data_IF_842215254403
#
_entry.id   IF_842215254403
#
_cell.length_a   1.000
_cell.length_b   1.000
_cell.length_c   1.000
_cell.angle_alpha   90.00
_cell.angle_beta   90.00
_cell.angle_gamma   90.00
#
_symmetry.space_group_name_H-M   'P 1'
#
loop_
_entity.id
_entity.type
_entity.pdbx_description
1 polymer ?
#
# COMPACT_ATOMS: atom_id res chain seq x y z
N UNK A 1 13.65 -18.93 -3.18
CA UNK A 1 14.49 -18.15 -4.17
C UNK A 1 13.79 -18.03 -5.53
N UNK A 2 12.76 -18.41 -5.83
CA UNK A 2 12.08 -18.17 -7.25
C UNK A 2 11.52 -16.48 -6.85
N UNK A 3 10.86 -15.93 -6.11
CA UNK A 3 10.68 -14.92 -5.38
C UNK A 3 11.84 -13.82 -5.31
N UNK A 4 13.15 -14.31 -4.85
CA UNK A 4 14.23 -13.88 -5.23
C UNK A 4 14.66 -12.99 -7.21
N UNK A 5 14.49 -14.10 -7.98
CA UNK A 5 14.60 -14.16 -9.35
C UNK A 5 13.48 -12.64 -9.78
N UNK A 6 11.87 -12.94 -9.21
CA UNK A 6 11.25 -12.32 -9.49
C UNK A 6 11.67 -10.50 -9.09
N UNK A 7 12.25 -10.41 -7.53
CA UNK A 7 12.82 -9.00 -7.36
C UNK A 7 13.43 -8.51 -8.14
N UNK A 8 14.79 -9.30 -8.56
CA UNK A 8 15.77 -8.87 -9.74
C UNK A 8 15.53 -8.64 -10.61
N UNK A 9 14.51 -9.30 -11.33
CA UNK A 9 13.53 -9.19 -13.08
C UNK A 9 13.16 -7.60 -12.78
N UNK A 10 12.49 -7.18 -11.78
CA UNK A 10 11.33 -6.05 -11.61
C UNK A 10 12.83 -5.04 -11.06
N UNK A 11 13.71 -5.58 -9.92
CA UNK A 11 14.69 -4.06 -9.89
C UNK A 11 15.66 -3.93 -11.49
N UNK A 12 15.57 -4.67 -12.26
CA UNK A 12 16.42 -4.29 -13.10
C UNK A 12 16.16 -3.76 -14.22
N UNK A 13 14.28 -3.06 -14.25
CA UNK A 13 13.73 -2.87 -14.85
C UNK A 13 13.04 -1.22 -13.75
N UNK A 14 13.99 -0.64 -13.04
CA UNK A 14 13.87 0.44 -12.09
C UNK A 14 12.57 0.52 -11.43
N UNK A 15 11.93 -0.80 -11.22
CA UNK A 15 10.64 -0.89 -10.42
C UNK A 15 11.01 -1.01 -8.62
N UNK A 16 10.17 -0.03 -8.12
CA UNK A 16 10.39 -0.58 -6.47
C UNK A 16 9.45 -1.73 -6.27
N UNK A 17 9.82 -2.63 -4.97
CA UNK A 17 9.10 -3.59 -5.03
C UNK A 17 8.71 -3.53 -3.24
N UNK A 18 7.22 -4.05 -3.22
CA UNK A 18 6.93 -4.16 -1.68
C UNK A 18 6.77 -5.89 -1.62
N UNK A 19 7.02 -6.86 -0.57
CA UNK A 19 7.62 -8.21 -0.21
C UNK A 19 6.46 -8.36 1.07
N UNK A 20 5.58 -9.39 1.46
CA UNK A 20 5.00 -9.79 2.38
C UNK A 20 5.81 -10.89 2.35
N UNK A 21 6.28 -11.08 3.84
CA UNK A 21 7.37 -11.99 4.48
C UNK A 21 6.23 -12.73 5.56
N UNK A 22 5.46 -13.09 5.87
CA UNK A 22 4.43 -13.37 6.75
C UNK A 22 4.44 -14.39 7.06
N UNK A 23 4.59 -15.15 5.71
CA UNK A 23 4.42 -16.72 5.97
C UNK A 23 5.68 -17.50 5.99
N UNK A 24 6.83 -16.70 6.18
CA UNK A 24 8.01 -17.70 6.13
C UNK A 24 8.32 -18.00 7.25
N UNK A 25 8.51 -19.48 7.90
CA UNK A 25 8.65 -19.74 8.89
C UNK A 25 9.83 -19.59 10.13
N UNK A 26 9.34 -18.93 11.63
CA UNK A 26 10.13 -18.39 11.83
C UNK A 26 11.14 -19.30 12.72
N UNK A 27 12.33 -18.61 13.50
CA UNK A 27 13.68 -18.99 13.98
C UNK A 27 13.44 -20.31 14.85
N UNK A 28 13.98 -21.29 14.43
CA UNK A 28 14.03 -22.56 15.50
C UNK A 28 12.74 -23.84 14.96
N UNK A 29 11.80 -23.24 14.09
CA UNK A 29 10.56 -24.28 13.38
C UNK A 29 11.24 -25.40 12.88
N UNK A 30 10.32 -26.36 12.79
CA UNK A 30 11.02 -28.05 12.19
C UNK A 30 10.55 -28.04 10.94
N UNK A 31 12.00 -28.10 10.44
CA UNK A 31 11.91 -28.80 8.81
C UNK A 31 12.06 -30.36 8.78
N UNK A 32 11.09 -30.66 8.35
CA UNK A 32 10.68 -32.46 8.24
C UNK A 32 11.73 -33.33 7.62
N UNK A 33 11.44 -32.46 6.08
CA UNK A 33 12.70 -33.27 5.18
C UNK A 33 14.38 -33.64 5.76
N UNK A 34 14.93 -32.37 6.37
CA UNK A 34 16.14 -32.68 7.08
C UNK A 34 16.32 -33.37 8.39
N UNK A 35 14.77 -33.01 8.99
CA UNK A 35 15.16 -32.95 10.66
C UNK A 35 16.01 -32.31 11.45
N UNK A 36 16.37 -30.74 10.51
CA UNK A 36 16.63 -29.62 11.47
C UNK A 36 15.57 -28.64 12.00
N UNK A 37 16.53 -27.31 11.83
CA UNK A 37 15.50 -26.15 12.63
C UNK A 37 15.50 -24.94 11.39
N UNK A 38 14.68 -24.54 11.53
CA UNK A 38 15.11 -23.13 10.29
C UNK A 38 16.20 -22.12 11.21
N UNK A 39 16.51 -21.32 10.55
CA UNK A 39 17.06 -19.99 10.88
C UNK A 39 16.55 -18.93 11.33
N UNK A 40 15.13 -18.51 10.47
CA UNK A 40 14.25 -17.99 10.79
C UNK A 40 14.37 -16.80 9.18
N UNK A 41 13.78 -15.64 9.69
CA UNK A 41 13.63 -15.11 8.52
C UNK A 41 14.91 -13.90 8.09
N UNK A 42 15.76 -13.86 9.22
CA UNK A 42 17.07 -12.55 8.80
C UNK A 42 18.00 -13.20 7.87
N UNK A 43 18.19 -14.28 7.80
CA UNK A 43 19.19 -15.06 6.81
C UNK A 43 18.75 -14.94 5.34
N UNK A 44 17.39 -15.21 5.52
CA UNK A 44 16.85 -15.30 4.03
C UNK A 44 16.82 -13.34 3.88
N UNK A 45 16.39 -12.83 4.30
CA UNK A 45 16.54 -11.17 4.38
C UNK A 45 17.81 -10.57 4.34
N UNK A 46 19.02 -11.04 4.62
CA UNK A 46 20.35 -10.44 4.38
C UNK A 46 20.70 -11.09 2.41
N UNK A 47 20.72 -12.26 2.84
CA UNK A 47 20.06 -12.72 1.16
C UNK A 47 19.92 -11.59 0.40
N UNK A 48 18.58 -11.56 0.59
CA UNK A 48 17.65 -10.52 -0.34
C UNK A 48 18.17 -9.12 -0.38
N UNK A 49 19.25 -8.52 0.54
CA UNK A 49 19.30 -7.34 0.97
C UNK A 49 20.90 -7.24 -0.25
N UNK A 50 21.46 -8.19 -0.46
CA UNK A 50 22.84 -8.47 -1.02
C UNK A 50 22.38 -8.51 -2.57
N UNK A 51 21.07 -9.25 -2.65
CA UNK A 51 20.53 -9.08 -4.45
C UNK A 51 19.95 -8.22 -4.47
N UNK A 52 19.35 -7.19 -3.76
CA UNK A 52 18.84 -5.51 -4.04
C UNK A 52 19.87 -4.81 -4.40
N UNK A 53 20.86 -4.93 -3.56
CA UNK A 53 22.33 -4.32 -3.50
C UNK A 53 23.00 -4.55 -4.97
N UNK A 54 22.79 -5.73 -5.26
CA UNK A 54 24.10 -6.32 -6.47
C UNK A 54 22.74 -5.77 -7.61
N UNK A 55 21.54 -5.32 -7.83
CA UNK A 55 20.64 -5.18 -9.02
C UNK A 55 20.48 -3.52 -8.98
N UNK A 56 21.23 -3.08 -8.73
CA UNK A 56 21.24 -1.81 -8.72
C UNK A 56 21.42 -0.81 -9.64
N UNK A 57 20.39 -1.61 -10.96
CA UNK A 57 20.50 -0.22 -12.62
C UNK A 57 21.59 0.59 -12.87
N UNK A 58 23.06 -0.74 -12.84
CA UNK A 58 24.14 0.41 -13.50
C UNK A 58 24.55 1.78 -12.17
N UNK A 59 24.36 1.32 -11.36
CA UNK A 59 23.85 3.22 -10.72
C UNK A 59 23.35 4.49 -10.33
N UNK A 60 22.45 4.05 -11.70
CA UNK A 60 21.35 5.21 -11.64
C UNK A 60 20.10 5.15 -11.25
N UNK A 61 19.70 4.30 -10.30
CA UNK A 61 19.07 4.45 -9.61
C UNK A 61 19.28 2.83 -8.43
N UNK A 62 19.52 3.16 -7.14
CA UNK A 62 19.27 1.81 -6.29
C UNK A 62 18.56 1.02 -6.11
N UNK A 63 18.44 0.02 -6.31
CA UNK A 63 17.59 -1.14 -5.98
C UNK A 63 16.89 -0.77 -4.37
N UNK A 64 15.38 -0.91 -4.57
CA UNK A 64 14.93 -0.67 -3.23
C UNK A 64 13.63 -1.70 -3.23
N UNK A 65 12.81 -2.04 -2.23
CA UNK A 65 12.50 -3.00 -1.49
C UNK A 65 12.17 -3.07 -0.04
N UNK A 66 10.97 -2.87 -0.06
CA UNK A 66 10.00 -2.66 1.03
C UNK A 66 9.40 -4.19 1.66
N UNK A 67 10.26 -5.01 2.76
CA UNK A 67 9.93 -6.02 3.56
C UNK A 67 8.78 -5.61 4.11
N UNK A 68 7.90 -6.29 4.46
CA UNK A 68 5.88 -6.36 5.04
C UNK A 68 6.36 -7.33 6.04
N UNK A 69 6.18 -7.13 7.45
CA UNK A 69 6.06 -8.52 8.29
C UNK A 69 4.88 -7.93 9.57
N UNK A 70 3.83 -9.36 9.41
CA UNK A 70 2.82 -8.44 10.68
C UNK A 70 3.17 -9.24 11.92
N UNK A 71 3.21 -7.72 13.08
CA UNK A 71 3.59 -8.16 14.39
C UNK A 71 3.30 -9.28 15.37
N UNK A 72 2.70 -9.92 15.04
CA UNK A 72 2.18 -11.24 15.42
C UNK A 72 3.07 -12.50 14.75
N UNK A 73 4.22 -12.42 13.72
CA UNK A 73 5.28 -13.00 13.53
C UNK A 73 6.38 -13.26 14.04
N UNK A 74 6.99 -14.82 15.16
CA UNK A 74 7.90 -14.57 15.96
C UNK A 74 8.81 -14.64 15.72
N UNK A 75 9.43 -14.00 15.04
CA UNK A 75 10.93 -13.46 14.26
C UNK A 75 10.61 -11.58 14.67
N UNK A 76 9.35 -11.09 14.86
CA UNK A 76 9.14 -9.37 14.40
C UNK A 76 10.45 -8.57 15.53
N UNK A 77 10.96 -9.54 16.23
CA UNK A 77 11.86 -8.36 17.18
C UNK A 77 13.03 -8.35 16.05
N UNK A 78 13.73 -9.81 15.93
CA UNK A 78 14.79 -9.18 15.09
C UNK A 78 14.69 -8.50 13.98
N UNK A 79 13.44 -8.74 13.08
CA UNK A 79 12.79 -7.68 11.95
C UNK A 79 12.84 -6.35 12.26
N UNK A 80 12.63 -5.96 13.95
CA UNK A 80 13.25 -4.67 13.97
C UNK A 80 14.33 -3.88 13.80
N UNK A 81 15.14 -4.71 13.77
CA UNK A 81 16.29 -4.64 14.42
C UNK A 81 17.39 -4.79 13.39
N UNK A 82 17.07 -5.17 11.95
CA UNK A 82 17.46 -5.42 10.31
C UNK A 82 18.20 -4.12 10.08
N UNK A 83 17.69 -3.08 10.32
CA UNK A 83 18.23 -1.69 10.23
C UNK A 83 19.03 -0.93 11.26
N UNK A 84 19.34 -1.56 12.16
CA UNK A 84 20.02 -0.49 13.44
C UNK A 84 21.40 -0.80 13.14
N UNK A 85 22.20 0.53 13.26
CA UNK A 85 23.98 0.77 13.18
C UNK A 85 24.13 -0.15 13.90
N UNK A 86 24.25 -0.37 14.94
CA UNK A 86 25.37 -1.49 15.87
C UNK A 86 24.87 -2.97 16.07
N UNK A 87 25.71 -3.77 16.15
CA UNK A 87 25.25 -4.79 16.39
C UNK A 87 26.05 -5.97 15.55
N UNK A 88 25.55 -7.01 15.10
CA UNK A 88 26.29 -8.15 14.29
C UNK A 88 25.23 -7.87 13.12
N UNK A 89 26.70 -7.31 12.27
CA UNK A 89 26.69 -6.88 10.67
C UNK A 89 26.05 -8.13 9.90
N UNK A 90 26.25 -9.35 10.47
CA UNK A 90 26.00 -10.49 8.97
C UNK A 90 24.25 -10.48 9.16
N UNK A 91 23.75 -9.84 10.56
CA UNK A 91 22.25 -9.59 10.01
C UNK A 91 21.70 -8.37 10.06
N UNK A 92 22.32 -7.83 9.31
CA UNK A 92 21.56 -6.20 8.84
C UNK A 92 21.45 -5.92 7.48
N UNK A 93 20.47 -5.38 7.31
CA UNK A 93 19.83 -5.24 6.28
C UNK A 93 19.81 -4.00 5.47
N UNK A 94 20.82 -3.41 4.96
CA UNK A 94 20.64 -1.67 4.97
C UNK A 94 19.95 -1.51 3.24
N UNK A 95 19.85 -1.84 2.88
CA UNK A 95 19.38 -2.35 1.34
C UNK A 95 17.68 -2.58 0.84
N UNK A 96 17.53 -2.57 2.37
CA UNK A 96 16.27 -3.31 2.19
C UNK A 96 15.33 -2.07 3.27
N UNK A 97 14.03 -2.03 2.81
CA UNK A 97 12.98 -0.58 3.86
C UNK A 97 12.11 -2.17 4.89
N UNK A 98 11.34 -1.34 5.63
CA UNK A 98 11.30 -2.44 6.73
C UNK A 98 9.48 -1.65 6.91
N UNK A 99 8.43 -2.72 7.00
CA UNK A 99 7.26 -1.93 7.16
C UNK A 99 6.50 -3.02 8.25
N UNK A 100 5.77 -2.48 9.23
CA UNK A 100 4.61 -3.82 9.68
C UNK A 100 3.17 -3.61 9.43
N UNK A 101 2.81 -4.79 8.53
CA UNK A 101 1.48 -4.27 8.26
C UNK A 101 0.86 -4.81 9.65
N UNK A 102 0.45 -4.16 10.49
CA UNK A 102 -0.65 -3.91 11.67
C UNK A 102 -2.03 -4.34 11.52
N UNK A 103 -2.80 -5.51 12.36
CA UNK A 103 -4.01 -5.36 12.50
C UNK A 103 -4.53 -5.00 13.70
N UNK A 104 -5.82 -4.12 13.78
CA UNK A 104 -6.29 -3.48 14.46
C UNK A 104 -6.14 -3.98 16.26
N UNK A 105 -6.79 -5.34 16.07
CA UNK A 105 -6.28 -6.13 17.34
C UNK A 105 -5.13 -5.65 18.28
N UNK A 106 -3.53 -5.66 17.53
CA UNK A 106 -2.65 -5.36 17.96
C UNK A 106 -2.80 -4.17 18.66
N UNK A 107 -3.23 -3.02 18.39
CA UNK A 107 -3.32 -1.92 18.41
C UNK A 107 -4.87 -1.61 19.65
N UNK A 108 -5.50 -2.68 19.62
CA UNK A 108 -6.22 -2.81 20.97
C UNK A 108 -5.83 -3.27 21.69
N UNK A 109 -4.93 -4.25 22.32
CA UNK A 109 -3.79 -4.98 23.15
C UNK A 109 -3.11 -3.48 23.65
N UNK A 110 -2.16 -3.31 22.60
CA UNK A 110 -1.34 -1.39 23.06
C UNK A 110 -2.19 -0.91 23.90
N UNK A 111 -3.66 -0.54 23.38
CA UNK A 111 -4.06 0.44 24.29
C UNK A 111 -4.28 -0.35 25.54
N UNK A 112 -5.39 -1.04 25.74
CA UNK A 112 -5.32 -1.87 27.28
C UNK A 112 -4.53 -2.23 28.28
N UNK A 113 -2.97 -2.38 26.99
CA UNK A 113 -1.44 -2.62 27.78
C UNK A 113 -2.45 -4.29 28.26
N UNK A 114 -2.37 -4.77 26.94
CA UNK A 114 -2.58 -6.82 26.84
C UNK A 114 -0.72 -7.32 26.68
N UNK A 115 -1.58 -8.60 26.81
CA UNK A 115 -0.37 -9.57 26.41
C UNK A 115 -0.45 -9.83 24.60
N UNK A 116 0.43 -9.88 24.18
CA UNK A 116 0.25 -10.27 22.48
C UNK A 116 1.39 -11.67 22.07
N UNK A 117 0.59 -12.30 21.24
CA UNK A 117 1.20 -13.76 21.57
C UNK A 117 1.90 -13.73 19.79
N UNK A 118 2.93 -14.34 19.66
CA UNK A 118 4.13 -14.65 18.76
C UNK A 118 3.75 -15.96 18.28
N UNK A 119 3.58 -16.06 16.76
CA UNK A 119 3.45 -17.15 16.36
C UNK A 119 4.80 -17.55 15.30
N UNK A 120 4.97 -19.36 15.30
CA UNK A 120 5.66 -19.44 13.58
C UNK A 120 4.44 -19.48 12.79
N UNK A 121 4.11 -19.21 11.72
CA UNK A 121 3.01 -19.36 10.34
C UNK A 121 2.75 -20.55 10.17
N UNK A 122 3.83 -21.49 9.96
CA UNK A 122 3.44 -23.06 10.10
C UNK A 122 2.55 -23.37 10.89
N UNK A 123 2.68 -23.04 12.09
CA UNK A 123 1.45 -23.64 13.12
C UNK A 123 0.20 -22.65 12.77
N UNK A 124 0.03 -21.56 12.74
CA UNK A 124 -0.90 -20.72 12.31
C UNK A 124 -1.16 -20.40 10.81
N UNK A 125 -1.44 -20.90 9.68
CA UNK A 125 -1.19 -20.86 7.90
C UNK A 125 -2.37 -19.55 7.94
N UNK A 126 -3.30 -19.91 8.42
CA UNK A 126 -4.55 -18.97 7.68
C UNK A 126 -4.33 -17.33 8.43
N UNK A 127 -3.55 -17.12 9.11
CA UNK A 127 -3.67 -15.56 9.45
C UNK A 127 -3.36 -15.11 8.47
N UNK A 128 -2.48 -14.85 8.28
CA UNK A 128 -2.20 -14.07 6.52
C UNK A 128 -3.20 -13.69 6.02
N UNK A 129 -4.13 -14.83 5.85
CA UNK A 129 -5.73 -14.53 4.88
C UNK A 129 -7.21 -14.55 5.65
N UNK A 130 -6.39 -13.49 6.95
CA UNK A 130 -7.82 -12.94 7.36
C UNK A 130 -7.85 -11.95 7.84
N UNK A 131 -8.56 -10.85 8.69
CA UNK A 131 -8.44 -9.44 8.65
C UNK A 131 -9.86 -9.19 9.71
N UNK A 132 -9.58 -8.28 10.27
CA UNK A 132 -10.63 -7.82 11.08
C UNK A 132 -11.11 -8.78 12.06
N UNK A 133 -12.28 -8.69 12.17
CA UNK A 133 -12.99 -9.93 13.34
C UNK A 133 -12.91 -11.18 12.97
N UNK A 134 -12.64 -11.84 11.50
CA UNK A 134 -11.95 -13.19 11.33
C UNK A 134 -10.67 -13.52 11.58
N UNK A 135 -9.69 -12.38 11.62
CA UNK A 135 -8.13 -12.18 12.16
C UNK A 135 -8.36 -12.37 13.63
N UNK A 136 -9.55 -11.67 14.20
CA UNK A 136 -9.13 -11.78 15.75
C UNK A 136 -9.51 -12.73 16.27
N UNK A 137 -10.97 -13.39 15.93
CA UNK A 137 -11.25 -14.75 16.46
C UNK A 137 -10.44 -16.33 16.00
N UNK A 138 -9.77 -15.69 15.47
CA UNK A 138 -8.11 -16.82 14.31
C UNK A 138 -7.31 -17.04 15.74
N UNK A 139 -6.80 -15.86 15.98
CA UNK A 139 -5.41 -15.23 16.55
C UNK A 139 -5.76 -15.61 18.10
N UNK A 140 -7.15 -15.23 18.56
CA UNK A 140 -7.51 -15.65 20.02
C UNK A 140 -7.44 -17.05 20.71
N UNK A 141 -8.01 -17.86 19.57
CA UNK A 141 -7.99 -19.33 19.43
C UNK A 141 -6.61 -19.90 19.12
N UNK A 142 -5.69 -19.36 18.36
CA UNK A 142 -4.38 -19.89 18.43
C UNK A 142 -3.49 -19.89 20.01
N UNK A 143 -4.27 -18.59 20.73
CA UNK A 143 -3.73 -18.03 21.62
C UNK A 143 -4.36 -19.53 22.38
N UNK A 144 -5.21 -19.36 22.85
CA UNK A 144 -5.83 -20.38 23.77
C UNK A 144 -5.72 -21.88 23.63
N UNK A 145 -5.55 -22.27 22.50
CA UNK A 145 -4.70 -23.83 21.76
C UNK A 145 -3.14 -23.93 22.78
N UNK A 146 -2.59 -22.80 22.82
CA UNK A 146 -1.28 -22.71 23.44
C UNK A 146 -0.19 -23.03 22.07
N UNK A 147 -0.74 -22.24 21.03
CA UNK A 147 0.32 -22.30 19.73
C UNK A 147 1.22 -21.49 19.54
N UNK A 148 1.26 -20.63 20.81
CA UNK A 148 2.08 -18.95 21.13
C UNK A 148 3.43 -19.48 21.33
N UNK A 149 4.45 -19.20 20.49
CA UNK A 149 6.52 -19.54 20.88
C UNK A 149 6.52 -18.95 21.63
N UNK A 150 5.89 -17.05 21.84
CA UNK A 150 6.24 -16.58 22.99
C UNK A 150 5.17 -15.90 23.12
N UNK A 151 4.84 -14.70 24.16
CA UNK A 151 4.15 -13.65 24.91
C UNK A 151 5.15 -12.37 25.46
N UNK A 152 4.56 -11.71 24.90
CA UNK A 152 5.29 -9.84 25.12
C UNK A 152 3.85 -9.07 25.43
N UNK A 153 4.36 -8.21 26.43
CA UNK A 153 3.85 -7.14 26.68
C UNK A 153 3.48 -6.36 25.28
N UNK A 154 2.24 -6.25 24.81
CA UNK A 154 1.68 -5.17 23.47
C UNK A 154 2.57 -3.71 23.53
N UNK A 155 2.47 -2.67 24.59
CA UNK A 155 3.47 -1.88 24.70
C UNK A 155 4.67 -2.04 24.35
N UNK A 156 5.64 -2.87 25.00
CA UNK A 156 6.48 -3.54 24.85
C UNK A 156 7.30 -3.76 23.57
N UNK A 157 6.51 -4.35 22.61
CA UNK A 157 6.81 -4.57 21.53
C UNK A 157 6.47 -3.36 20.76
N UNK A 158 5.27 -2.61 20.79
CA UNK A 158 4.87 -1.23 20.04
C UNK A 158 6.09 -0.33 20.43
N UNK A 159 6.50 -0.12 21.61
CA UNK A 159 7.91 1.01 22.24
C UNK A 159 8.56 0.61 21.15
N UNK A 160 9.83 -0.67 20.75
CA UNK A 160 10.44 -1.40 20.30
C UNK A 160 9.92 -1.06 18.62
N UNK A 161 8.58 -0.86 17.85
CA UNK A 161 8.35 -0.58 16.65
C UNK A 161 8.58 0.72 16.68
N UNK A 162 8.59 1.63 17.82
CA UNK A 162 8.52 3.49 17.31
C UNK A 162 9.99 3.36 17.63
N UNK A 163 10.73 2.83 18.36
CA UNK A 163 11.86 3.30 18.53
C UNK A 163 12.86 3.08 17.23
N UNK A 164 12.73 1.46 16.80
CA UNK A 164 13.13 1.64 15.31
C UNK A 164 12.99 2.66 14.00
N UNK A 165 11.37 3.21 14.26
CA UNK A 165 11.18 4.02 13.27
C UNK A 165 12.00 5.36 13.64
N UNK A 166 12.16 5.95 15.01
CA UNK A 166 12.84 7.06 15.60
C UNK A 166 14.03 6.51 15.26
N UNK A 167 14.82 5.68 15.42
CA UNK A 167 16.05 5.19 15.21
C UNK A 167 16.53 5.60 13.69
N UNK A 168 16.17 4.91 12.34
CA UNK A 168 16.47 4.44 11.46
C UNK A 168 15.68 5.08 10.17
N UNK A 169 14.27 5.48 10.63
CA UNK A 169 13.28 6.21 9.56
C UNK A 169 12.84 4.76 8.68
N UNK A 170 12.72 3.44 9.41
CA UNK A 170 12.01 2.09 8.77
C UNK A 170 11.17 1.76 9.64
N UNK A 171 10.56 0.62 9.30
CA UNK A 171 9.42 -0.10 10.49
C UNK A 171 8.31 0.73 10.50
N UNK A 172 8.41 1.08 9.19
CA UNK A 172 7.00 2.06 8.67
C UNK A 172 5.53 1.10 9.18
N UNK A 173 4.52 2.29 9.86
CA UNK A 173 3.12 1.63 10.41
C UNK A 173 1.99 1.47 9.03
N UNK A 174 1.89 0.40 8.72
CA UNK A 174 0.59 0.36 8.00
C UNK A 174 -0.55 -0.87 8.27
N UNK A 175 -1.85 -0.13 8.08
CA UNK A 175 -2.66 -0.91 8.88
C UNK A 175 -3.42 -2.19 8.03
N UNK A 176 -3.55 -3.49 8.66
CA UNK A 176 -4.34 -4.00 7.83
C UNK A 176 -5.37 -4.12 7.48
N UNK A 177 -6.17 -4.10 8.63
CA UNK A 177 -7.45 -4.47 8.26
C UNK A 177 -8.24 -3.37 7.78
N UNK A 178 -7.79 -1.72 8.10
CA UNK A 178 -8.23 -0.68 7.43
C UNK A 178 -8.33 -0.86 5.71
N UNK A 179 -7.09 -1.48 5.22
CA UNK A 179 -6.99 -1.30 4.24
C UNK A 179 -7.37 -2.72 3.21
N UNK A 180 -7.92 -3.98 3.96
CA UNK A 180 -8.57 -5.12 3.50
C UNK A 180 -10.14 -4.49 3.94
N UNK A 181 -10.34 -3.85 4.54
CA UNK A 181 -12.17 -3.50 4.98
C UNK A 181 -12.81 -2.62 3.88
N UNK A 182 -11.62 -1.47 3.37
CA UNK A 182 -11.83 -0.44 2.25
C UNK A 182 -11.43 -0.82 0.94
N UNK A 183 -10.71 -1.57 0.38
CA UNK A 183 -9.88 -2.20 -0.93
C UNK A 183 -11.00 -2.60 -1.42
N UNK A 184 -11.22 -1.73 -3.10
CA UNK A 184 -12.46 -2.71 -3.95
C UNK A 184 -12.31 -3.95 -4.70
N UNK A 185 -11.12 -4.52 -3.94
CA UNK A 185 -10.52 -5.78 -4.50
C UNK A 185 -10.99 -6.66 -3.87
N UNK A 186 -11.42 -6.62 -2.19
CA UNK A 186 -11.25 -7.37 -1.44
C UNK A 186 -12.84 -7.46 -0.76
N UNK A 187 -13.86 -7.59 -1.84
CA UNK A 187 -15.22 -8.10 -1.77
C UNK A 187 -15.29 -9.14 -1.51
N UNK A 188 -14.82 -10.26 -2.11
CA UNK A 188 -15.27 -11.74 -1.43
C UNK A 188 -13.87 -12.35 -1.24
N UNK A 189 -14.84 -13.19 -0.30
CA UNK A 189 -13.37 -14.37 0.19
C UNK A 189 -12.47 -14.85 -0.60
N UNK A 190 -11.23 -14.82 0.48
CA UNK A 190 -10.13 -15.00 -0.56
C UNK A 190 -8.99 -14.22 -1.36
N UNK A 191 -9.52 -12.99 -1.04
CA UNK A 191 -9.01 -11.69 -1.64
C UNK A 191 -8.65 -11.10 -0.54
N UNK A 192 -7.26 -11.16 -0.20
CA UNK A 192 -6.74 -9.94 0.71
C UNK A 192 -5.12 -9.28 0.41
N UNK A 193 -5.37 -8.43 1.14
CA UNK A 193 -3.89 -7.46 0.69
C UNK A 193 -3.07 -7.81 1.91
N UNK A 194 -1.46 -8.37 1.54
CA UNK A 194 -0.75 -8.77 2.47
C UNK A 194 -0.09 -8.02 2.90
N UNK A 195 0.05 -6.97 1.91
CA UNK A 195 1.07 -5.68 1.92
C UNK A 195 0.67 -4.44 1.25
N UNK A 196 1.51 -3.53 1.48
CA UNK A 196 1.89 -2.25 0.59
C UNK A 196 2.85 -2.33 -0.36
N UNK A 197 3.17 -1.43 -1.50
CA UNK A 197 4.00 -1.12 -2.32
C UNK A 197 5.28 -1.11 -1.28
N UNK A 198 6.84 -0.20 -2.11
CA UNK A 198 7.58 0.45 -1.41
C UNK A 198 7.14 1.33 -0.96
N UNK A 199 6.40 2.50 -1.06
CA UNK A 199 5.90 3.78 -0.97
C UNK A 199 4.84 3.96 -0.20
N UNK A 200 4.44 2.66 0.24
CA UNK A 200 2.98 2.91 1.22
C UNK A 200 1.62 2.92 0.38
N UNK A 201 1.73 3.34 -0.61
CA UNK A 201 0.13 4.14 -0.96
C UNK A 201 -0.14 2.90 -1.99
N UNK A 202 -0.02 2.31 -2.65
CA UNK A 202 -0.69 1.49 -3.40
C UNK A 202 -1.37 0.07 -2.60
N UNK A 203 -2.23 -0.07 -2.81
CA UNK A 203 -3.13 -1.13 -1.73
C UNK A 203 -4.16 -2.84 -2.48
N UNK A 204 -3.16 -3.67 -3.34
CA UNK A 204 -3.85 -4.06 -4.00
C UNK A 204 -3.12 -5.88 -4.01
N UNK A 205 -4.29 -6.99 -4.30
CA UNK A 205 -4.45 -7.77 -4.14
C UNK A 205 -3.15 -8.50 -4.59
N UNK A 206 -2.76 -9.91 -3.51
CA UNK A 206 -1.44 -9.86 -4.60
C UNK A 206 -1.50 -11.93 -4.18
N UNK A 207 -1.19 -12.82 -5.05
CA UNK A 207 -1.01 -14.11 -4.86
C UNK A 207 0.29 -14.82 -5.56
N UNK A 208 0.13 -16.11 -5.91
CA UNK A 208 1.26 -16.71 -6.08
C UNK A 208 1.30 -16.79 -7.33
N UNK A 209 0.35 -16.29 -8.45
CA UNK A 209 -0.19 -16.05 -9.91
C UNK A 209 -0.20 -14.94 -9.66
N UNK A 210 -0.55 -13.64 -9.20
CA UNK A 210 -0.71 -12.18 -9.42
C UNK A 210 0.48 -11.60 -8.74
N UNK A 211 0.93 -10.85 -9.56
CA UNK A 211 1.90 -9.83 -8.33
C UNK A 211 1.43 -8.33 -9.52
N UNK A 212 0.25 -7.66 -8.17
CA UNK A 212 -0.23 -6.16 -8.48
C UNK A 212 1.32 -5.33 -8.99
N UNK A 213 0.55 -4.52 -9.83
CA UNK A 213 1.40 -3.61 -10.47
C UNK A 213 0.58 -2.33 -10.43
N UNK A 214 1.24 -1.17 -10.08
CA UNK A 214 0.85 0.07 -10.27
C UNK A 214 1.19 1.15 -11.84
N UNK A 215 0.07 1.89 -12.21
CA UNK A 215 0.54 2.92 -12.92
C UNK A 215 0.58 4.02 -12.57
N UNK A 216 1.79 4.64 -12.35
CA UNK A 216 1.23 6.50 -11.22
C UNK A 216 1.56 7.49 -12.12
N UNK A 217 0.57 8.21 -11.84
CA UNK A 217 0.93 9.93 -12.44
C UNK A 217 0.50 10.77 -11.10
N UNK A 218 0.77 11.85 -11.45
CA UNK A 218 0.51 12.60 -10.15
C UNK A 218 -0.05 14.15 -10.92
N UNK A 219 -0.95 15.01 -10.91
CA UNK A 219 -1.72 16.51 -10.79
C UNK A 219 -1.19 17.03 -10.28
N UNK A 220 -0.33 18.28 -10.96
CA UNK A 220 0.04 19.37 -10.01
C UNK A 220 -0.84 20.66 -9.48
N UNK A 221 -1.35 20.36 -8.64
CA UNK A 221 -2.81 21.11 -8.07
C UNK A 221 -2.72 22.44 -8.60
N UNK A 222 -1.25 23.21 -7.85
CA UNK A 222 -1.12 24.27 -8.11
C UNK A 222 -1.58 25.44 -9.62
N UNK A 223 -1.23 24.46 -10.62
CA UNK A 223 -1.85 24.54 -11.75
C UNK A 223 -3.51 25.31 -12.20
N UNK A 224 -4.04 24.18 -10.82
CA UNK A 224 -5.70 24.56 -11.43
C UNK A 224 -5.94 26.26 -10.05
N UNK A 225 -5.41 27.18 -10.00
CA UNK A 225 -5.54 28.07 -9.24
C UNK A 225 -5.24 29.44 -10.13
N UNK A 226 -6.27 30.26 -10.39
CA UNK A 226 -6.49 31.33 -11.01
C UNK A 226 -6.82 32.88 -9.85
N UNK A 227 -7.62 33.63 -11.06
CA UNK A 227 -7.91 35.00 -9.66
C UNK A 227 -9.37 34.67 -9.53
N UNK A 228 -10.01 33.85 -9.74
CA UNK A 228 -11.47 33.72 -9.10
C UNK A 228 -10.87 32.40 -7.90
N UNK A 229 -9.90 31.93 -7.73
CA UNK A 229 -9.72 30.19 -6.78
C UNK A 229 -9.07 29.68 -7.41
N UNK A 230 -9.41 28.22 -6.70
CA UNK A 230 -9.61 27.06 -7.49
C UNK A 230 -10.45 26.68 -8.46
N UNK A 231 -10.20 26.06 -9.80
CA UNK A 231 -10.51 25.39 -10.70
C UNK A 231 -11.01 23.94 -10.83
N UNK A 232 -11.86 23.61 -10.33
CA UNK A 232 -12.75 22.79 -10.25
C UNK A 232 -12.76 22.33 -11.54
N UNK A 233 -13.34 23.23 -12.17
CA UNK A 233 -13.38 22.15 -13.76
C UNK A 233 -12.04 22.53 -14.54
N UNK A 234 -11.19 23.02 -14.23
CA UNK A 234 -10.02 22.46 -15.46
C UNK A 234 -9.10 21.51 -14.38
N UNK A 235 -9.52 21.03 -12.89
CA UNK A 235 -9.02 19.92 -12.22
C UNK A 235 -9.76 18.86 -12.72
N UNK A 236 -11.26 18.62 -12.96
CA UNK A 236 -11.82 17.82 -13.43
C UNK A 236 -11.45 17.53 -15.05
N UNK A 237 -11.34 18.10 -15.67
CA UNK A 237 -10.85 17.90 -16.69
C UNK A 237 -9.39 17.07 -17.01
N UNK A 238 -8.49 17.81 -16.20
CA UNK A 238 -7.04 17.20 -16.15
C UNK A 238 -7.17 15.50 -15.68
N UNK A 239 -7.89 15.56 -14.63
CA UNK A 239 -8.12 14.03 -14.37
C UNK A 239 -8.47 12.95 -14.77
N UNK A 240 -9.72 13.74 -15.39
CA UNK A 240 -9.98 12.43 -16.86
C UNK A 240 -9.19 12.51 -18.15
N UNK A 241 -8.11 12.95 -18.08
CA UNK A 241 -7.12 13.24 -19.46
C UNK A 241 -6.12 11.65 -18.89
N UNK A 242 -5.63 12.68 -17.55
CA UNK A 242 -4.66 11.88 -16.52
C UNK A 242 -5.29 10.20 -16.58
N UNK A 243 -6.98 9.54 -16.13
CA UNK A 243 -6.81 8.45 -15.91
C UNK A 243 -6.94 7.72 -17.22
N UNK A 244 -7.21 8.62 -18.34
CA UNK A 244 -7.14 7.35 -19.69
C UNK A 244 -5.70 7.43 -20.26
N UNK A 245 -5.37 7.89 -20.08
CA UNK A 245 -3.29 7.96 -20.28
C UNK A 245 -2.76 6.87 -19.19
N UNK A 246 -3.25 6.89 -17.70
CA UNK A 246 -2.60 5.85 -16.79
C UNK A 246 -3.25 4.04 -17.56
N UNK A 247 -4.97 4.57 -17.68
CA UNK A 247 -5.37 3.23 -18.84
C UNK A 247 -4.40 2.50 -19.67
N UNK A 248 -4.18 3.90 -20.51
CA UNK A 248 -3.48 3.15 -21.99
C UNK A 248 -1.88 3.31 -21.71
N UNK A 249 -1.50 3.15 -20.43
CA UNK A 249 -0.34 2.69 -20.15
C UNK A 249 -0.19 0.83 -19.68
N UNK A 250 -1.14 0.82 -19.31
CA UNK A 250 -1.55 -0.50 -18.81
C UNK A 250 -1.40 -1.78 -19.98
N UNK A 251 -2.14 -1.45 -21.47
CA UNK A 251 -1.60 -1.99 -22.35
C UNK A 251 -0.47 -1.83 -23.36
N UNK A 252 0.48 -0.53 -23.16
CA UNK A 252 1.96 -0.43 -23.63
C UNK A 252 3.15 -0.95 -22.86
N UNK A 253 2.91 -0.65 -21.53
CA UNK A 253 3.58 -1.33 -20.65
C UNK A 253 4.46 -2.61 -21.12
N UNK A 254 5.88 -2.88 -20.81
CA UNK A 254 6.47 -3.95 -20.69
C UNK A 254 6.92 -4.84 -19.46
N UNK A 255 6.23 -5.81 -18.90
CA UNK A 255 5.96 -6.47 -17.91
C UNK A 255 7.01 -7.12 -17.68
N UNK A 256 8.12 -7.17 -17.02
CA UNK A 256 9.12 -8.63 -16.93
C UNK A 256 8.63 -9.40 -16.22
N UNK A 257 7.83 -9.92 -15.81
CA UNK A 257 7.09 -11.29 -15.14
C UNK A 257 5.66 -11.08 -15.43
N UNK A 258 5.12 -12.67 -16.39
CA UNK A 258 3.57 -12.97 -16.90
C UNK A 258 2.56 -13.01 -15.15
N UNK A 259 2.72 -13.10 -14.30
CA UNK A 259 2.12 -12.58 -13.14
C UNK A 259 1.89 -11.52 -13.09
N UNK A 260 2.70 -10.14 -13.51
CA UNK A 260 2.22 -9.01 -13.57
C UNK A 260 1.61 -8.66 -14.79
N UNK A 261 1.67 -9.46 -15.85
CA UNK A 261 0.89 -9.22 -16.64
C UNK A 261 -0.09 -9.21 -16.60
N UNK A 262 -0.84 -10.69 -15.84
CA UNK A 262 -1.95 -11.25 -15.76
C UNK A 262 -2.47 -10.71 -14.68
N UNK A 263 -1.92 -10.11 -13.30
CA UNK A 263 -2.50 -9.36 -12.54
C UNK A 263 -3.38 -7.91 -12.89
N UNK A 264 -2.52 -7.41 -13.80
CA UNK A 264 -2.47 -5.66 -14.40
C UNK A 264 -3.75 -6.19 -15.67
N UNK A 265 -3.78 -7.10 -16.18
CA UNK A 265 -4.68 -7.17 -17.39
C UNK A 265 -5.95 -7.22 -16.31
N UNK A 266 -6.05 -8.06 -15.41
CA UNK A 266 -7.34 -8.67 -14.76
C UNK A 266 -8.05 -7.49 -13.91
N UNK A 267 -7.38 -6.67 -13.18
CA UNK A 267 -7.66 -6.01 -12.54
C UNK A 267 -7.74 -4.36 -12.99
N UNK A 268 -6.41 -4.11 -13.86
CA UNK A 268 -6.35 -2.86 -14.25
C UNK A 268 -6.20 -1.29 -13.30
N UNK A 269 -5.59 -1.35 -12.49
CA UNK A 269 -5.38 -0.59 -11.19
C UNK A 269 -4.61 0.13 -11.87
N UNK A 270 -4.74 1.90 -11.07
CA UNK A 270 -3.98 3.07 -11.70
C UNK A 270 -4.04 3.69 -10.56
N UNK A 271 -2.58 4.48 -10.46
CA UNK A 271 -2.41 5.85 -8.66
C UNK A 271 -2.54 6.76 -9.58
N UNK A 272 -2.98 7.76 -9.39
CA UNK A 272 -3.34 8.84 -9.44
C UNK A 272 -3.24 9.39 -8.43
N UNK A 273 -1.85 10.07 -8.25
CA UNK A 273 -1.57 11.03 -6.80
C UNK A 273 -1.95 12.68 -6.98
N UNK A 274 -1.53 13.07 -6.81
CA UNK A 274 -1.38 14.93 -6.48
C UNK A 274 0.09 15.36 -6.32
N UNK A 275 0.35 16.62 -6.41
CA UNK A 275 1.48 17.35 -5.83
C UNK A 275 1.11 18.69 -5.60
N UNK A 276 1.59 19.42 -4.71
CA UNK A 276 1.99 20.88 -5.02
C UNK A 276 0.32 21.39 -3.91
N UNK A 277 -0.14 20.60 -3.17
CA UNK A 277 -0.91 20.45 -2.27
C UNK A 277 -0.52 22.23 -1.30
N UNK A 278 0.80 22.27 -0.75
CA UNK A 278 0.89 23.33 -0.19
C UNK A 278 0.68 24.27 -1.01
N UNK A 279 1.22 24.74 -2.18
CA UNK A 279 1.76 25.23 -3.82
C UNK A 279 -0.28 26.73 -3.34
N UNK A 280 -0.83 25.34 -3.61
CA UNK A 280 -2.35 25.76 -3.75
C UNK A 280 -2.82 26.96 -2.25
N UNK A 281 -2.41 26.34 -0.80
CA UNK A 281 -2.35 26.99 -0.13
C UNK A 281 -1.74 28.50 -0.08
N UNK A 282 -0.81 28.27 -0.48
CA UNK A 282 0.42 29.78 -0.74
C UNK A 282 -0.49 30.62 -1.43
N UNK A 283 -0.89 30.23 -2.59
CA UNK A 283 -1.54 31.13 -3.57
C UNK A 283 -2.73 31.14 -2.87
N UNK A 284 -3.35 31.01 -2.25
CA UNK A 284 -4.80 31.49 -1.61
C UNK A 284 -4.53 32.13 -0.64
N UNK A 285 -3.55 31.82 0.23
CA UNK A 285 -3.16 32.55 1.32
C UNK A 285 -3.52 31.91 2.65
N UNK A 286 -3.59 30.49 2.64
CA UNK A 286 -4.42 29.77 3.80
C UNK A 286 -3.58 29.20 4.08
N UNK A 287 -3.13 29.36 5.60
CA UNK A 287 -2.71 28.71 6.58
C UNK A 287 -2.90 27.06 6.40
N UNK A 288 -2.02 26.32 6.40
CA UNK A 288 -2.12 24.79 6.05
C UNK A 288 -2.83 24.02 7.08
N UNK A 289 -3.16 24.64 8.13
CA UNK A 289 -3.66 24.35 9.27
C UNK A 289 -5.32 24.75 9.65
N UNK A 290 -5.42 25.61 8.58
CA UNK A 290 -6.80 26.45 8.33
C UNK A 290 -7.66 25.62 8.48
N UNK A 291 -9.61 25.71 8.39
CA UNK A 291 -10.37 25.29 8.30
C UNK A 291 -10.59 24.83 7.34
N UNK A 292 -10.62 26.26 6.57
CA UNK A 292 -10.80 26.96 4.86
C UNK A 292 -9.63 26.12 4.09
N UNK A 293 -8.92 25.59 4.58
CA UNK A 293 -7.84 25.00 3.78
C UNK A 293 -7.96 23.55 3.80
N UNK A 294 -8.35 22.42 5.05
CA UNK A 294 -8.93 21.55 5.58
C UNK A 294 -10.51 21.34 4.17
N UNK A 295 -10.94 22.36 4.22
CA UNK A 295 -12.07 22.36 3.73
C UNK A 295 -12.33 22.20 1.86
N UNK A 296 -11.30 23.07 1.65
CA UNK A 296 -10.58 23.20 0.05
C UNK A 296 -10.00 21.53 -0.05
N UNK A 297 -9.14 20.79 0.67
CA UNK A 297 -8.42 19.53 0.61
C UNK A 297 -9.13 18.71 0.34
N UNK A 298 -10.51 18.47 1.06
CA UNK A 298 -11.26 17.58 0.92
C UNK A 298 -12.31 17.71 -0.40
N UNK A 299 -12.34 19.10 -0.90
CA UNK A 299 -13.09 19.39 -2.10
C UNK A 299 -12.18 18.79 -3.17
N UNK A 300 -11.10 18.99 -3.35
CA UNK A 300 -9.95 18.78 -4.36
C UNK A 300 -10.31 17.36 -4.32
N UNK A 301 -10.14 16.45 -3.66
CA UNK A 301 -9.75 15.07 -3.01
C UNK A 301 -11.39 14.50 -3.76
N UNK A 302 -12.29 15.54 -3.29
CA UNK A 302 -13.52 14.28 -3.73
C UNK A 302 -13.84 14.98 -5.60
N UNK A 303 -13.57 16.13 -5.97
CA UNK A 303 -13.82 16.28 -7.33
C UNK A 303 -12.54 15.53 -7.94
N UNK A 304 -11.24 15.05 -7.69
CA UNK A 304 -10.52 13.80 -8.25
C UNK A 304 -11.51 12.80 -8.12
N UNK A 305 -11.92 12.14 -7.29
CA UNK A 305 -12.30 10.62 -7.01
C UNK A 305 -13.79 11.17 -7.50
N UNK A 306 -14.67 11.69 -7.95
CA UNK A 306 -15.37 12.15 -8.69
C UNK A 306 -15.50 11.58 -10.50
N UNK A 307 -14.10 12.52 -11.06
CA UNK A 307 -13.63 12.49 -11.93
C UNK A 307 -13.03 11.74 -12.71
N UNK A 308 -12.43 10.89 -11.74
CA UNK A 308 -11.36 9.49 -11.95
C UNK A 308 -12.48 8.70 -12.25
N UNK A 309 -13.32 8.38 -11.65
CA UNK A 309 -14.75 7.29 -11.35
C UNK A 309 -15.14 7.46 -12.27
N UNK A 310 -15.95 8.69 -13.17
CA UNK A 310 -16.61 9.02 -14.59
C UNK A 310 -15.55 8.47 -15.30
N UNK A 311 -14.55 9.08 -15.12
CA UNK A 311 -13.38 8.55 -16.76
C UNK A 311 -13.25 7.13 -16.50
N UNK A 312 -13.13 6.82 -15.69
CA UNK A 312 -13.11 5.00 -15.73
C UNK A 312 -14.33 3.96 -16.16
N UNK A 313 -15.50 5.20 -15.90
CA UNK A 313 -17.01 4.14 -16.06
C UNK A 313 -16.80 4.51 -17.73
N UNK A 314 -16.82 5.69 -18.16
CA UNK A 314 -16.28 5.93 -19.89
C UNK A 314 -15.63 5.30 -20.54
N UNK A 315 -14.58 4.83 -19.80
CA UNK A 315 -14.12 3.90 -20.58
C UNK A 315 -14.09 2.39 -20.65
N UNK A 316 -15.30 2.26 -19.37
CA UNK A 316 -15.99 0.71 -19.54
C UNK A 316 -16.86 0.91 -20.66
N UNK A 317 -18.17 2.01 -20.65
CA UNK A 317 -18.45 2.28 -22.05
C UNK A 317 -17.89 1.91 -23.25
N UNK A 318 -17.23 2.42 -23.69
CA UNK A 318 -16.40 2.57 -24.46
C UNK A 318 -15.83 1.11 -24.74
N UNK A 319 -15.18 0.81 -23.84
CA UNK A 319 -14.10 -0.60 -24.13
C UNK A 319 -14.68 -1.76 -23.46
N UNK A 320 -15.41 -1.67 -22.65
CA UNK A 320 -15.90 -2.64 -21.67
C UNK A 320 -15.18 -2.45 -20.54
N UNK A 321 -15.85 -3.19 -18.84
CA UNK A 321 -14.92 -2.92 -17.69
C UNK A 321 -13.91 -4.06 -17.63
N UNK A 322 -12.95 -3.37 -16.45
CA UNK A 322 -11.79 -5.04 -16.51
C UNK A 322 -12.92 -6.00 -15.91
N UNK A 323 -11.89 -6.93 -16.54
CA UNK A 323 -12.26 -8.98 -16.05
C UNK A 323 -13.06 -8.72 -14.80
N UNK A 324 -11.99 -8.22 -13.81
CA UNK A 324 -12.19 -8.92 -11.91
C UNK A 324 -13.33 -7.30 -11.94
N UNK A 325 -14.37 -6.66 -12.68
CA UNK A 325 -15.24 -5.88 -12.06
C UNK A 325 -16.47 -6.68 -11.31
N UNK A 326 -16.40 -7.66 -11.85
CA UNK A 326 -17.81 -8.56 -11.04
C UNK A 326 -17.83 -8.88 -9.30
N UNK A 327 -16.20 -9.10 -9.34
CA UNK A 327 -15.59 -9.51 -7.69
C UNK A 327 -15.66 -8.07 -6.64
N UNK A 328 -15.88 -6.89 -7.44
CA UNK A 328 -15.34 -5.47 -6.61
C UNK A 328 -16.13 -5.20 -6.12
N UNK A 329 -15.89 -4.18 -5.01
CA UNK A 329 -16.94 -3.58 -3.63
C UNK A 329 -18.02 -2.29 -5.14
N UNK A 330 -17.34 -1.90 -6.14
CA UNK A 330 -17.79 -1.19 -6.84
C UNK A 330 -19.47 -1.54 -7.80
N UNK A 331 -18.69 -2.98 -7.92
CA UNK A 331 -19.85 -3.73 -8.49
C UNK A 331 -21.56 -4.24 -7.68
N UNK A 332 -21.17 -3.82 -6.64
CA UNK A 332 -22.49 -3.80 -5.36
C UNK A 332 -22.55 -2.63 -5.30
N UNK A 333 -22.31 -1.50 -5.97
CA UNK A 333 -22.28 0.30 -5.34
C UNK A 333 -21.70 0.70 -4.13
N UNK A 334 -20.70 0.38 -3.95
CA UNK A 334 -20.28 0.25 -2.69
C UNK A 334 -18.45 0.92 -2.98
N UNK A 335 -18.47 2.63 -2.69
CA UNK A 335 -17.45 2.92 -2.96
C UNK A 335 -16.72 3.62 -1.98
N UNK A 336 -15.51 4.48 -2.01
CA UNK A 336 -14.63 4.15 -1.21
C UNK A 336 -14.92 5.03 -0.06
N UNK A 337 -15.53 6.16 0.34
CA UNK A 337 -15.92 6.99 1.03
C UNK A 337 -17.42 6.40 1.96
N UNK A 338 -18.13 5.52 1.06
CA UNK A 338 -19.18 4.81 2.40
C UNK A 338 -18.48 4.10 3.17
N UNK A 339 -17.20 3.61 3.30
CA UNK A 339 -16.59 2.61 4.65
C UNK A 339 -15.80 3.82 5.53
N UNK A 340 -15.81 5.21 5.42
CA UNK A 340 -15.31 6.23 6.03
C UNK A 340 -16.79 6.85 7.24
N UNK A 341 -18.02 6.64 6.66
CA UNK A 341 -18.76 7.56 7.60
C UNK A 341 -19.15 8.56 7.16
N UNK A 342 -18.67 8.67 5.52
CA UNK A 342 -19.04 9.92 4.86
C UNK A 342 -20.08 9.70 4.06
N UNK A 343 -21.33 10.20 3.86
CA UNK A 343 -22.43 10.27 2.79
C UNK A 343 -22.36 11.63 2.07
N UNK A 344 -22.75 10.89 0.69
CA UNK A 344 -22.89 11.71 -0.48
C UNK A 344 -24.17 11.31 -1.03
N UNK A 345 -25.03 12.23 -0.71
CA UNK A 345 -26.43 11.88 -0.94
C UNK A 345 -26.80 13.30 -2.20
N UNK A 346 -26.15 13.60 -2.81
CA UNK A 346 -26.40 14.13 -3.60
C UNK A 346 -26.75 13.45 -5.20
N UNK A 347 -27.43 14.26 -5.84
CA UNK A 347 -27.80 13.90 -7.61
C UNK A 347 -26.96 13.18 -8.82
N UNK A 348 -26.01 13.44 -8.35
CA UNK A 348 -24.55 13.04 -9.24
C UNK A 348 -24.29 12.18 -8.65
N UNK A 349 -23.66 11.64 -7.14
CA UNK A 349 -22.87 10.33 -7.11
C UNK A 349 -23.89 9.42 -7.25
N UNK A 350 -25.43 9.82 -6.62
CA UNK A 350 -26.40 8.14 -6.79
C UNK A 350 -26.36 8.04 -8.36
N UNK A 351 -26.57 9.00 -9.14
CA UNK A 351 -26.41 8.35 -10.72
C UNK A 351 -25.36 7.78 -11.52
N UNK A 352 -23.99 8.64 -10.97
CA UNK A 352 -22.46 7.97 -11.07
C UNK A 352 -22.42 6.43 -10.65
N UNK A 353 -22.98 6.54 -8.80
CA UNK A 353 -22.97 4.80 -8.40
C UNK A 353 -23.69 3.98 -9.51
N UNK A 354 -25.58 4.55 -9.82
CA UNK A 354 -26.10 3.67 -10.64
C UNK A 354 -25.56 3.12 -12.13
N UNK A 355 -24.79 4.41 -12.74
CA UNK A 355 -24.17 4.35 -14.11
C UNK A 355 -22.38 3.40 -13.93
N UNK A 356 -22.22 3.24 -12.61
CA UNK A 356 -20.77 2.10 -12.06
C UNK A 356 -21.58 0.85 -12.16
N UNK A 357 -22.40 0.31 -11.06
CA UNK A 357 -23.39 -1.10 -11.14
C UNK A 357 -23.82 -1.44 -11.96
N UNK A 358 -24.13 -0.35 -13.43
CA UNK A 358 -24.76 -0.94 -14.66
C UNK A 358 -24.29 -1.16 -16.22
N UNK A 359 -23.37 -0.22 -16.33
CA UNK A 359 -21.80 -0.46 -17.09
C UNK A 359 -20.96 -1.02 -16.96
N UNK A 360 -20.14 -1.28 -15.63
CA UNK A 360 -18.87 -1.16 -14.49
C UNK A 360 -17.51 -0.07 -15.03
N UNK A 361 -16.23 -0.69 -14.49
CA UNK A 361 -16.05 0.18 -14.16
C UNK A 361 -14.35 -0.34 -14.95
N UNK A 362 -13.45 0.82 -16.04
CA UNK A 362 -12.28 0.22 -16.92
C UNK A 362 -10.98 -0.19 -15.45
N UNK A 363 -11.15 0.96 -14.57
CA UNK A 363 -9.85 0.57 -13.69
C UNK A 363 -10.43 0.43 -11.79
N UNK A 364 -9.77 -1.06 -11.46
CA UNK A 364 -10.29 -1.26 -10.62
C UNK A 364 -10.02 -0.53 -9.19
N UNK A 365 -8.67 0.19 -9.00
CA UNK A 365 -8.53 1.14 -8.26
C UNK A 365 -7.78 2.45 -9.07
N UNK A 366 -7.71 3.66 -8.34
CA UNK A 366 -8.04 5.02 -9.23
C UNK A 366 -7.34 5.80 -8.85
N UNK A 367 -7.15 6.48 -7.34
CA UNK A 367 -6.07 7.20 -6.70
C UNK A 367 -5.39 6.61 -5.52
N UNK A 368 -4.05 7.29 -5.86
CA UNK A 368 -2.96 6.87 -4.86
C UNK A 368 -2.30 7.79 -4.82
N UNK A 369 -1.89 8.58 -3.49
CA UNK A 369 -1.27 9.72 -3.25
C UNK A 369 0.34 9.33 -2.93
N UNK A 370 1.06 8.85 -4.59
CA UNK A 370 2.61 8.40 -4.29
C UNK A 370 3.24 9.89 -3.39
N UNK A 371 4.27 9.33 -3.14
CA UNK A 371 5.79 10.53 -2.77
C UNK A 371 6.29 11.14 -4.82
N UNK A 372 6.20 12.47 -4.55
CA UNK A 372 6.14 12.61 -5.81
C UNK A 372 7.79 13.46 -6.03
N UNK A 373 8.76 13.23 -5.11
CA UNK A 373 10.06 13.79 -4.98
C UNK A 373 10.56 14.18 -6.12
N UNK A 374 10.80 13.39 -6.97
CA UNK A 374 11.69 13.97 -8.41
C UNK A 374 11.11 14.71 -9.66
N UNK A 375 9.44 14.25 -9.02
CA UNK A 375 8.40 14.62 -10.42
C UNK A 375 7.79 16.05 -9.69
N UNK A 376 8.28 16.33 -8.72
CA UNK A 376 7.59 17.90 -7.85
C UNK A 376 8.75 18.87 -7.91
N UNK A 377 9.58 18.62 -7.87
CA UNK A 377 11.33 19.16 -8.42
C UNK A 377 11.16 19.58 -10.06
N UNK A 378 11.54 18.32 -10.87
CA UNK A 378 11.04 18.90 -12.10
C UNK A 378 10.00 20.29 -12.39
N UNK A 379 8.65 19.53 -12.01
CA UNK A 379 7.17 20.42 -12.48
C UNK A 379 7.49 21.90 -11.11
N UNK A 380 8.58 22.42 -10.48
CA UNK A 380 8.87 23.48 -9.92
C UNK A 380 7.34 23.67 -8.98
N UNK A 381 7.32 22.62 -8.12
CA UNK A 381 6.10 22.41 -6.98
C UNK A 381 6.78 21.62 -5.72
N UNK A 382 5.81 21.83 -4.39
CA UNK A 382 5.81 21.24 -3.17
C UNK A 382 5.60 19.78 -3.65
N UNK A 383 6.07 18.73 -2.62
CA UNK A 383 5.91 17.32 -2.58
C UNK A 383 4.56 16.59 -2.29
N UNK A 384 3.70 16.26 -3.68
CA UNK A 384 2.44 15.02 -2.48
C UNK A 384 1.51 16.43 -1.90
N UNK A 385 1.54 15.90 -0.64
CA UNK A 385 -0.21 16.94 0.26
C UNK A 385 0.82 17.01 1.12
N UNK A 386 2.15 17.13 1.37
CA UNK A 386 3.21 17.68 2.78
C UNK A 386 3.21 18.97 2.47
N UNK A 387 2.94 19.27 3.45
CA UNK A 387 3.61 21.06 3.92
C UNK A 387 4.93 20.91 3.63
N UNK A 388 5.38 22.55 3.46
CA UNK A 388 6.50 22.67 3.16
C UNK A 388 7.42 22.50 4.40
N UNK A 389 8.18 21.67 4.33
CA UNK A 389 9.20 21.18 6.01
C UNK A 389 10.38 22.27 5.99
N UNK A 390 10.85 23.06 5.01
CA UNK A 390 11.71 24.28 5.64
C UNK A 390 11.45 25.74 4.24
N UNK A 391 12.12 26.66 5.11
CA UNK A 391 11.60 28.09 3.94
C UNK A 391 12.57 28.17 3.65
N UNK A 392 13.95 27.68 4.14
CA UNK A 392 15.46 28.28 3.69
C UNK A 392 15.90 26.99 3.21
#
# INVERSE_FOLDING_TARGET
YDRYKDVARLSKLSGGVGLAFHRVRARGSRIASTNGRSNGIVPWLKTLDSSVAAVNQGGKRKGACCVYLEPWHADVLDFLELRNNTGDEARRTHNLNLACWVPDLFMRRVESDGVWSLFDPKDVPSLPDLFGADFDAAYEAAEVTGLARRSVRARELYARMMRCLAETGNGWMTFKDRCNATCNQTAEPGHVVHLSNLCTEIVEVTDQAQTAVCNLGSINLARHVNDLGFDFEELARTVRLAVRQLDAVIDRNLYPLETAAASNAAWRPVGLGVMGLQDVFFRLRLPFNAPEARALSREIAEAIYFAALSASHELAVERGPHEAFPKTRAARGELQWAHWGVAHDDARWTALRDAIVRDGLRNSLLVAIAPTATIASIAGCYECIEPQVSNL
#
